data_IF_611505755208
#
_entry.id   IF_611505755208
#
_cell.length_a   1.000
_cell.length_b   1.000
_cell.length_c   1.000
_cell.angle_alpha   90.00
_cell.angle_beta   90.00
_cell.angle_gamma   90.00
#
_symmetry.space_group_name_H-M   'P 1'
#
loop_
_entity.id
_entity.type
_entity.pdbx_description
1 polymer ?
#
# COMPACT_ATOMS: atom_id res chain seq x y z
N UNK A 1 -1.11 -15.67 13.23
CA UNK A 1 -0.22 -16.17 12.26
C UNK A 1 0.84 -14.71 12.19
N UNK A 2 2.25 -15.05 12.23
CA UNK A 2 3.15 -13.94 12.59
C UNK A 2 3.93 -13.72 10.83
N UNK A 3 3.36 -12.09 10.63
CA UNK A 3 3.57 -11.78 9.58
C UNK A 3 5.55 -11.46 9.74
N UNK A 4 5.96 -11.61 8.70
CA UNK A 4 7.59 -11.64 8.10
C UNK A 4 7.80 -10.15 7.58
N UNK A 5 6.53 -9.10 7.13
CA UNK A 5 6.99 -8.65 6.46
C UNK A 5 5.73 -7.12 6.94
N UNK A 6 5.57 -6.02 6.71
CA UNK A 6 4.73 -5.16 6.85
C UNK A 6 3.54 -5.53 5.85
N UNK A 7 2.19 -5.35 5.84
CA UNK A 7 1.34 -5.41 4.72
C UNK A 7 0.22 -4.36 4.62
N UNK A 8 -0.24 -4.02 4.02
CA UNK A 8 -1.13 -3.17 3.49
C UNK A 8 -2.63 -3.68 2.88
N UNK A 9 -3.98 -4.06 3.84
CA UNK A 9 -5.14 -4.21 3.67
C UNK A 9 -5.64 -2.54 2.61
N UNK A 10 -6.48 -2.89 1.66
CA UNK A 10 -7.42 -1.81 1.03
C UNK A 10 -8.04 -2.75 0.65
N UNK A 11 -9.46 -1.98 0.96
CA UNK A 11 -10.78 -2.40 0.78
C UNK A 11 -11.78 -1.82 -0.13
N UNK A 12 -12.70 -1.54 -1.21
CA UNK A 12 -13.17 -1.18 -1.96
C UNK A 12 -14.41 -2.15 -1.92
N UNK A 13 -15.48 -1.15 -2.02
CA UNK A 13 -17.07 -1.70 -1.73
C UNK A 13 -17.16 -2.69 -3.50
N UNK A 14 -17.55 -3.54 -2.54
CA UNK A 14 -17.99 -4.91 -3.76
C UNK A 14 -16.99 -5.36 -4.37
N UNK A 15 -15.64 -4.99 -4.26
CA UNK A 15 -14.44 -5.75 -4.75
C UNK A 15 -13.35 -6.70 -3.77
N UNK A 16 -12.79 -7.33 -4.33
CA UNK A 16 -11.70 -8.38 -3.23
C UNK A 16 -10.77 -7.24 -2.28
N UNK A 17 -10.79 -8.10 -0.99
CA UNK A 17 -9.46 -7.34 0.14
C UNK A 17 -8.46 -7.37 -0.89
N UNK A 18 -7.61 -6.10 -1.34
CA UNK A 18 -6.24 -6.41 -1.39
C UNK A 18 -5.17 -6.64 -0.75
N UNK A 19 -4.26 -8.23 -0.48
CA UNK A 19 -3.28 -7.40 0.79
C UNK A 19 -2.13 -7.53 -0.24
N UNK A 20 -1.57 -6.01 -0.12
CA UNK A 20 -0.02 -5.72 -0.23
C UNK A 20 0.97 -5.69 0.46
N UNK A 21 1.89 -6.38 -0.40
CA UNK A 21 3.18 -5.87 0.57
C UNK A 21 3.56 -4.71 1.01
N UNK A 22 4.38 -4.12 2.05
CA UNK A 22 5.04 -2.82 1.96
C UNK A 22 6.17 -2.65 1.40
N UNK A 23 6.73 -2.29 0.85
CA UNK A 23 8.17 -2.02 0.32
C UNK A 23 8.99 -0.90 1.53
N UNK A 24 8.31 0.49 1.61
CA UNK A 24 9.19 0.99 2.62
C UNK A 24 7.59 1.90 3.11
N UNK A 25 8.08 2.18 4.34
CA UNK A 25 7.10 3.17 5.61
C UNK A 25 8.10 4.03 6.07
N UNK A 26 7.13 5.28 5.96
CA UNK A 26 7.69 6.45 6.83
C UNK A 26 6.13 6.73 7.74
N UNK A 27 6.15 7.61 8.44
CA UNK A 27 5.22 8.70 9.10
C UNK A 27 4.32 9.31 7.74
N UNK A 28 4.74 9.52 7.25
CA UNK A 28 4.52 10.12 5.44
C UNK A 28 3.73 9.66 4.82
N UNK A 29 4.00 8.01 4.71
CA UNK A 29 3.43 7.37 3.75
C UNK A 29 3.88 6.05 3.80
N UNK A 30 3.47 5.35 2.71
CA UNK A 30 4.13 3.91 2.46
C UNK A 30 4.32 3.59 0.60
N UNK A 31 5.28 2.83 -0.02
CA UNK A 31 5.18 2.01 -1.21
C UNK A 31 4.59 0.78 -0.88
N UNK A 32 4.03 0.21 -1.56
CA UNK A 32 3.12 -1.00 -1.63
C UNK A 32 3.76 -1.60 -3.14
N UNK A 33 4.04 -3.11 -3.29
CA UNK A 33 4.24 -3.58 -4.01
C UNK A 33 3.24 -4.24 -5.07
N UNK A 34 2.61 -4.13 -6.03
CA UNK A 34 1.57 -4.66 -6.91
C UNK A 34 1.99 -5.52 -8.29
N UNK A 35 1.36 -6.78 -8.34
CA UNK A 35 1.57 -7.20 -10.06
C UNK A 35 1.14 -6.65 -10.45
N UNK A 36 1.76 -6.19 -11.77
CA UNK A 36 1.11 -5.51 -13.29
C UNK A 36 0.07 -6.07 -14.05
N UNK A 37 -0.31 -7.06 -13.84
CA UNK A 37 -1.72 -7.83 -14.13
C UNK A 37 -2.50 -7.50 -12.98
N UNK A 38 -2.78 -7.01 -11.78
CA UNK A 38 -3.83 -6.81 -10.42
C UNK A 38 -4.55 -6.11 -11.21
N UNK A 39 -6.06 -6.55 -10.74
CA UNK A 39 -7.21 -6.25 -11.22
C UNK A 39 -6.93 -4.84 -9.78
N UNK A 40 -6.10 -4.55 -8.35
CA UNK A 40 -6.29 -3.23 -8.12
C UNK A 40 -5.80 -2.18 -8.47
N UNK A 41 -4.97 -2.53 -9.16
CA UNK A 41 -4.26 -1.34 -10.76
C UNK A 41 -5.33 -0.93 -11.71
N UNK A 42 -6.46 -1.47 -11.97
CA UNK A 42 -7.40 -1.35 -12.86
C UNK A 42 -8.40 -0.56 -12.17
N UNK A 43 -8.67 -0.77 -10.55
CA UNK A 43 -9.56 0.08 -9.74
C UNK A 43 -8.91 1.05 -9.16
N UNK A 44 -7.51 1.61 -9.23
CA UNK A 44 -6.96 2.75 -8.80
C UNK A 44 -6.65 4.06 -9.85
N UNK A 45 -6.60 5.35 -9.07
CA UNK A 45 -5.64 6.20 -10.19
C UNK A 45 -4.99 7.39 -9.43
N UNK A 46 -3.88 7.63 -10.16
CA UNK A 46 -3.44 8.86 -8.92
C UNK A 46 -3.74 9.91 -9.09
N UNK A 47 -4.14 10.62 -7.64
CA UNK A 47 -4.72 11.67 -6.75
C UNK A 47 -5.89 11.12 -6.05
N UNK A 48 -6.53 9.71 -6.32
CA UNK A 48 -7.49 8.93 -5.49
C UNK A 48 -6.84 9.15 -3.98
N UNK A 49 -7.84 8.79 -3.14
CA UNK A 49 -7.88 8.48 -1.42
C UNK A 49 -8.79 7.30 -1.13
N UNK A 50 -7.81 6.70 -0.62
CA UNK A 50 -8.27 5.11 -0.10
C UNK A 50 -7.89 4.87 1.34
N UNK A 51 -8.76 4.16 1.87
CA UNK A 51 -9.00 3.60 3.38
C UNK A 51 -7.59 2.44 3.15
N UNK A 52 -6.82 2.54 3.89
CA UNK A 52 -5.48 1.45 3.63
C UNK A 52 -5.51 1.14 5.51
N UNK A 53 -5.26 0.18 5.88
CA UNK A 53 -4.93 -0.54 6.55
C UNK A 53 -3.69 -0.92 6.92
N UNK A 54 -2.54 -0.77 7.96
CA UNK A 54 -1.61 -0.87 7.97
C UNK A 54 -1.07 -2.00 8.55
N UNK A 55 -0.50 -3.08 8.51
CA UNK A 55 -0.37 -4.23 9.50
C UNK A 55 1.03 -4.71 9.61
N UNK A 56 1.37 -4.46 10.89
CA UNK A 56 2.49 -4.51 11.15
C UNK A 56 3.41 -6.25 12.00
N UNK A 57 4.19 -6.72 11.45
CA UNK A 57 4.79 -7.92 12.29
C UNK A 57 5.14 -7.03 13.74
N UNK A 58 5.50 -8.16 14.67
CA UNK A 58 5.43 -7.48 16.38
C UNK A 58 6.83 -6.97 16.35
N UNK A 59 8.13 -7.19 15.81
CA UNK A 59 9.28 -6.57 15.44
C UNK A 59 9.26 -5.66 14.79
N UNK A 60 8.41 -5.10 14.30
CA UNK A 60 8.23 -3.67 13.17
C UNK A 60 8.21 -2.57 13.40
N UNK A 61 8.42 -1.55 13.64
CA UNK A 61 8.23 -0.02 14.10
C UNK A 61 7.86 0.52 13.51
N UNK A 62 6.07 1.63 13.62
CA UNK A 62 6.57 2.35 12.39
C UNK A 62 4.79 2.72 12.27
N UNK A 63 3.76 3.51 11.43
CA UNK A 63 2.94 3.95 11.96
C UNK A 63 1.85 2.45 11.27
N UNK A 64 0.94 2.46 12.22
CA UNK A 64 -0.38 0.94 12.16
C UNK A 64 -1.35 1.50 12.26
N UNK A 65 -2.60 0.45 12.15
CA UNK A 65 -3.94 0.62 12.49
C UNK A 65 -4.56 1.60 10.78
N UNK A 66 -5.28 1.95 10.94
CA UNK A 66 -6.51 2.55 9.60
C UNK A 66 -5.87 4.29 8.95
N UNK A 67 -5.61 4.33 7.97
CA UNK A 67 -5.26 5.94 7.17
C UNK A 67 -6.06 6.10 6.36
N UNK A 68 -6.32 7.00 6.37
CA UNK A 68 -6.69 7.56 4.60
C UNK A 68 -5.68 8.07 3.55
N UNK A 69 -5.28 7.46 2.59
CA UNK A 69 -3.76 7.96 1.84
C UNK A 69 -4.26 8.38 0.53
N UNK A 70 -3.74 9.38 0.08
CA UNK A 70 -3.60 9.26 -1.51
C UNK A 70 -2.24 8.90 -2.13
N UNK A 71 -3.36 8.21 -3.24
CA UNK A 71 -2.06 7.42 -4.64
C UNK A 71 -1.61 8.91 -4.87
N UNK A 72 -0.15 8.58 -4.88
CA UNK A 72 0.93 9.93 -5.41
C UNK A 72 1.39 9.25 -6.87
N UNK A 73 2.30 8.44 -6.94
CA UNK A 73 2.68 7.81 -8.13
C UNK A 73 2.07 6.06 -8.19
N UNK A 74 2.42 5.42 -9.74
CA UNK A 74 2.13 4.40 -9.66
C UNK A 74 3.64 4.17 -10.68
N UNK A 75 4.76 3.28 -10.18
CA UNK A 75 6.30 3.05 -11.20
C UNK A 75 6.46 1.87 -11.33
N UNK A 76 6.98 1.74 -12.15
CA UNK A 76 7.69 0.03 -12.65
C UNK A 76 8.74 -0.17 -11.92
N UNK A 77 8.87 -1.31 -11.67
CA UNK A 77 10.00 -1.80 -10.71
C UNK A 77 11.13 -2.45 -11.78
N UNK A 78 12.13 -1.55 -12.08
CA UNK A 78 13.09 -2.10 -13.03
C UNK A 78 13.89 -3.51 -13.23
N UNK A 79 14.23 -3.58 -11.42
CA UNK A 79 15.41 -4.47 -11.10
C UNK A 79 15.09 -4.86 -9.87
N UNK A 80 15.66 -5.86 -9.63
CA UNK A 80 15.52 -6.97 -8.49
C UNK A 80 14.75 -8.10 -8.75
N UNK A 81 14.28 -8.34 -7.77
CA UNK A 81 13.29 -9.64 -7.00
C UNK A 81 11.80 -9.31 -7.16
N UNK A 82 11.98 -8.39 -7.99
CA UNK A 82 10.13 -7.92 -8.13
C UNK A 82 10.12 -7.01 -9.38
N UNK A 83 11.03 -6.70 -10.35
CA UNK A 83 11.49 -6.58 -11.46
C UNK A 83 9.87 -6.48 -12.48
N UNK A 84 9.58 -6.28 -13.13
CA UNK A 84 8.05 -6.28 -13.92
C UNK A 84 6.80 -5.82 -13.03
N UNK A 85 6.99 -5.38 -11.69
CA UNK A 85 6.28 -4.98 -10.71
C UNK A 85 6.29 -3.90 -10.25
N UNK A 86 4.92 -3.24 -9.99
CA UNK A 86 4.66 -1.75 -9.54
C UNK A 86 5.07 -1.39 -8.19
N UNK A 87 5.13 -0.28 -7.98
CA UNK A 87 5.00 -0.12 -6.60
C UNK A 87 4.48 1.83 -6.66
N UNK A 88 2.78 1.12 -6.20
CA UNK A 88 2.10 2.43 -5.67
C UNK A 88 2.30 3.08 -4.09
N UNK A 89 2.54 4.50 -4.06
CA UNK A 89 3.39 6.01 -3.88
C UNK A 89 1.93 5.55 -2.85
N UNK A 90 1.47 5.69 -1.66
CA UNK A 90 0.39 5.85 -0.85
C UNK A 90 0.95 7.42 0.55
N UNK A 91 0.32 8.49 -0.04
CA UNK A 91 0.44 9.83 1.14
C UNK A 91 -0.13 9.13 2.08
N UNK A 92 -0.28 9.60 3.31
CA UNK A 92 -1.12 9.57 4.64
C UNK A 92 -1.67 11.24 4.68
N UNK A 93 -3.15 10.91 4.72
CA UNK A 93 -3.48 12.22 4.75
C UNK A 93 -3.69 12.67 6.34
N UNK A 94 -3.80 13.83 6.76
CA UNK A 94 -3.43 14.26 8.20
C UNK A 94 -5.50 13.47 8.40
N UNK A 95 -5.33 13.03 9.94
CA UNK A 95 -6.67 12.89 10.38
C UNK A 95 -7.38 14.19 10.75
N UNK A 96 -8.50 14.50 10.02
CA UNK A 96 -9.45 15.69 10.42
C UNK A 96 -10.12 15.09 12.05
N UNK A 97 -9.89 16.40 12.70
CA UNK A 97 -10.25 16.44 14.04
C UNK A 97 -11.94 16.43 14.06
#
# INVERSE_FOLDING_TARGET
MDLSNPMAEIKFSGSPIYMLKVRDLSDKGAGVIVKSDSSFIKTIEIGQELKVRLILPRYYTGPSGNFRARVEHITEIQEGRFKGHLIVGLSFLPRIN
#
